data_IF_218508021315
#
_entry.id   IF_218508021315
#
_cell.length_a   1.000
_cell.length_b   1.000
_cell.length_c   1.000
_cell.angle_alpha   90.00
_cell.angle_beta   90.00
_cell.angle_gamma   90.00
#
_symmetry.space_group_name_H-M   'P 1'
#
loop_
_entity.id
_entity.type
_entity.pdbx_description
1 polymer ?
#
# COMPACT_ATOMS: atom_id res chain seq x y z
N UNK A 1 -32.97 12.97 -49.68
CA UNK A 1 -33.37 11.77 -48.47
C UNK A 1 -32.01 12.24 -47.89
N UNK A 2 -31.50 12.67 -46.86
CA UNK A 2 -30.69 12.80 -46.19
C UNK A 2 -30.31 12.03 -45.30
N UNK A 3 -29.26 10.66 -45.79
CA UNK A 3 -28.35 9.75 -44.53
C UNK A 3 -27.51 10.63 -43.56
N UNK A 4 -27.91 10.39 -42.19
CA UNK A 4 -27.03 10.86 -40.92
C UNK A 4 -26.24 9.62 -40.89
N UNK A 5 -24.58 10.34 -40.87
CA UNK A 5 -23.62 8.97 -40.13
C UNK A 5 -23.18 9.27 -38.85
N UNK A 6 -23.59 8.92 -37.82
CA UNK A 6 -23.40 9.15 -36.49
C UNK A 6 -22.15 8.15 -36.02
N UNK A 7 -21.16 9.23 -35.87
CA UNK A 7 -19.42 8.82 -35.68
C UNK A 7 -19.83 7.68 -34.53
N UNK A 8 -19.35 5.98 -34.40
CA UNK A 8 -19.24 5.32 -33.35
C UNK A 8 -17.74 6.33 -32.48
N UNK A 9 -18.62 6.34 -31.44
CA UNK A 9 -17.52 6.53 -30.44
C UNK A 9 -16.40 5.30 -30.24
N UNK A 10 -15.18 5.45 -30.61
CA UNK A 10 -13.61 4.78 -29.58
C UNK A 10 -14.00 4.43 -28.67
N UNK A 11 -14.37 3.20 -27.83
CA UNK A 11 -13.97 2.75 -26.37
C UNK A 11 -12.57 2.39 -26.97
N UNK A 12 -12.13 3.57 -25.64
CA UNK A 12 -10.28 3.42 -25.66
C UNK A 12 -10.01 2.25 -25.04
N UNK A 13 -9.93 0.77 -25.13
CA UNK A 13 -9.48 -0.48 -24.57
C UNK A 13 -8.83 -0.04 -23.12
N UNK A 14 -9.89 0.06 -21.97
CA UNK A 14 -8.67 0.32 -20.77
C UNK A 14 -7.39 -1.18 -20.50
N UNK A 15 -6.02 0.03 -21.27
CA UNK A 15 -4.98 -1.25 -20.68
C UNK A 15 -4.90 -1.59 -19.43
N UNK A 16 -5.31 -3.07 -19.42
CA UNK A 16 -5.19 -4.32 -17.56
C UNK A 16 -4.36 -3.78 -17.25
N UNK A 17 -3.85 -2.64 -16.70
CA UNK A 17 -2.67 -2.69 -15.92
C UNK A 17 -3.12 -2.24 -14.38
N UNK A 18 -2.47 -1.32 -13.39
CA UNK A 18 -2.55 -1.28 -12.19
C UNK A 18 -4.27 -0.60 -12.40
N UNK A 19 -5.29 -0.89 -11.31
CA UNK A 19 -5.75 0.15 -10.91
C UNK A 19 -5.56 1.28 -10.85
N UNK A 20 -6.38 2.55 -11.77
CA UNK A 20 -6.56 4.23 -11.31
C UNK A 20 -7.05 4.67 -10.15
N UNK A 21 -6.45 5.54 -9.71
CA UNK A 21 -7.20 6.26 -8.73
C UNK A 21 -8.70 6.58 -8.63
N UNK A 22 -9.08 6.84 -9.85
CA UNK A 22 -10.31 6.51 -9.68
C UNK A 22 -10.96 5.20 -9.51
N UNK A 23 -10.62 4.52 -9.93
CA UNK A 23 -10.88 3.18 -9.56
C UNK A 23 -10.43 2.60 -8.21
N UNK A 24 -10.08 2.78 -7.43
CA UNK A 24 -9.41 2.44 -5.96
C UNK A 24 -10.59 3.81 -5.08
N UNK A 25 -10.74 5.09 -5.76
CA UNK A 25 -11.80 5.89 -4.85
C UNK A 25 -13.08 5.83 -5.03
N UNK A 26 -13.56 4.79 -6.52
CA UNK A 26 -14.65 4.16 -6.25
C UNK A 26 -15.19 3.00 -5.32
N UNK A 27 -14.65 2.34 -5.22
CA UNK A 27 -14.31 1.38 -4.27
C UNK A 27 -14.66 1.23 -3.11
N UNK A 28 -13.70 2.71 -2.68
CA UNK A 28 -13.93 2.85 -1.19
C UNK A 28 -15.56 3.88 -0.71
N UNK A 29 -16.03 4.50 -1.52
CA UNK A 29 -17.42 4.95 -2.04
C UNK A 29 -18.44 4.09 -2.24
N UNK A 30 -17.96 2.91 -2.99
CA UNK A 30 -19.43 1.51 -3.05
C UNK A 30 -19.24 0.44 -1.58
N UNK A 31 -18.41 0.95 -0.60
CA UNK A 31 -17.86 0.00 0.24
C UNK A 31 -17.41 -1.46 -0.05
N UNK A 32 -17.47 -1.21 -1.47
CA UNK A 32 -16.10 -2.48 -1.97
C UNK A 32 -14.37 -2.83 -1.24
N UNK A 33 -14.63 -2.77 -0.40
CA UNK A 33 -13.09 -2.97 0.69
C UNK A 33 -13.28 -3.89 1.34
N UNK A 34 -13.36 -5.02 0.60
CA UNK A 34 -13.17 -6.62 1.11
C UNK A 34 -11.77 -6.91 1.99
N UNK A 35 -10.51 -6.35 1.36
CA UNK A 35 -9.50 -6.26 1.86
C UNK A 35 -9.30 -5.61 3.37
N UNK A 36 -10.38 -4.34 3.74
CA UNK A 36 -10.05 -4.04 4.87
C UNK A 36 -10.38 -4.86 6.17
N UNK A 37 -9.59 -4.93 6.74
CA UNK A 37 -10.22 -6.10 8.36
C UNK A 37 -10.94 -4.72 9.10
N UNK A 38 -11.26 -4.01 9.25
CA UNK A 38 -11.44 -3.21 10.32
C UNK A 38 -10.56 -2.96 11.36
N UNK A 39 -9.64 -3.86 11.59
CA UNK A 39 -8.74 -3.85 12.83
C UNK A 39 -7.12 -3.86 12.56
N UNK A 40 -6.31 -4.01 13.47
CA UNK A 40 -4.96 -3.69 13.26
C UNK A 40 -4.51 -5.41 12.99
N UNK A 41 -3.79 -5.45 12.33
CA UNK A 41 -3.04 -6.86 11.87
C UNK A 41 -2.54 -7.48 13.31
N UNK A 42 -3.08 -8.76 13.33
CA UNK A 42 -2.22 -9.53 14.38
C UNK A 42 -0.52 -9.95 14.34
N UNK A 43 -0.89 -9.73 12.85
CA UNK A 43 1.19 -9.99 12.70
C UNK A 43 1.65 -8.84 13.42
N UNK A 44 0.92 -7.44 13.09
CA UNK A 44 1.80 -6.29 13.47
C UNK A 44 1.66 -6.64 14.97
N UNK A 45 0.86 -6.55 15.68
CA UNK A 45 0.69 -6.88 16.60
C UNK A 45 2.11 -7.67 17.49
N UNK A 46 2.16 -9.08 16.85
CA UNK A 46 3.20 -10.00 17.37
C UNK A 46 4.39 -9.26 17.21
N UNK A 47 4.69 -8.88 16.03
CA UNK A 47 6.34 -8.22 15.87
C UNK A 47 6.24 -6.78 17.26
N UNK A 48 5.18 -6.08 17.39
CA UNK A 48 5.73 -5.03 18.35
C UNK A 48 5.37 -5.70 19.75
N UNK A 49 4.86 -7.05 20.24
CA UNK A 49 4.64 -7.75 21.29
C UNK A 49 6.53 -8.09 21.51
N UNK A 50 6.90 -8.84 20.17
CA UNK A 50 8.31 -9.75 20.48
C UNK A 50 9.47 -8.54 20.39
N UNK A 51 8.91 -7.38 20.82
CA UNK A 51 9.85 -6.16 20.00
C UNK A 51 10.97 -6.65 18.82
N UNK A 52 10.06 -7.10 17.94
CA UNK A 52 10.89 -7.27 16.52
C UNK A 52 10.98 -5.88 15.64
N UNK A 53 9.89 -5.15 15.63
CA UNK A 53 9.69 -4.04 15.86
C UNK A 53 9.14 -2.96 16.88
N UNK A 54 10.50 -2.32 16.41
CA UNK A 54 10.23 -1.12 18.07
C UNK A 54 10.55 0.27 17.66
N UNK A 55 9.93 1.57 18.20
CA UNK A 55 9.75 2.92 18.13
C UNK A 55 11.01 3.36 16.75
N UNK A 56 10.76 3.94 15.85
CA UNK A 56 11.61 4.21 14.81
C UNK A 56 10.65 5.38 13.63
N UNK A 57 11.34 5.37 12.52
CA UNK A 57 10.48 6.34 11.33
C UNK A 57 9.84 5.51 10.31
N UNK A 58 8.82 5.35 10.25
CA UNK A 58 7.92 3.80 9.38
C UNK A 58 7.21 4.46 8.51
N UNK A 59 7.27 3.91 7.38
CA UNK A 59 6.35 4.47 6.33
C UNK A 59 5.85 3.04 5.80
N UNK A 60 4.02 3.30 5.69
CA UNK A 60 3.36 2.53 5.55
C UNK A 60 2.35 2.52 4.28
N UNK A 61 2.96 1.89 3.12
CA UNK A 61 2.21 2.21 1.76
C UNK A 61 1.42 1.93 1.41
N UNK A 62 0.50 2.11 0.74
CA UNK A 62 -1.17 1.67 0.17
C UNK A 62 -2.48 1.68 1.82
N UNK A 63 -1.59 2.85 2.89
CA UNK A 63 -2.34 2.27 4.37
C UNK A 63 -3.83 2.10 4.26
N UNK A 64 -4.55 2.71 3.31
CA UNK A 64 -6.07 2.52 3.36
C UNK A 64 -6.71 3.04 4.50
N UNK A 65 -7.70 2.72 5.25
CA UNK A 65 -7.97 3.29 6.41
C UNK A 65 -7.13 3.44 7.81
N UNK A 66 -6.11 2.90 7.83
CA UNK A 66 -4.72 3.24 8.50
C UNK A 66 -5.01 2.58 10.13
N UNK A 67 -5.76 1.47 10.12
CA UNK A 67 -5.60 0.73 11.10
C UNK A 67 -3.93 0.59 12.10
N UNK A 68 -3.21 0.18 11.07
CA UNK A 68 -1.80 0.07 11.59
C UNK A 68 -1.36 1.40 11.70
N UNK A 69 -1.79 2.39 10.86
CA UNK A 69 -0.93 3.88 11.23
C UNK A 69 -1.42 4.19 13.09
N UNK A 70 -2.99 4.03 13.15
CA UNK A 70 -3.39 4.69 14.35
C UNK A 70 -2.47 3.76 15.41
N UNK A 71 -2.11 2.47 15.32
CA UNK A 71 -1.22 1.63 16.52
C UNK A 71 -0.26 2.00 16.43
N UNK A 72 0.47 2.46 15.47
CA UNK A 72 1.81 2.44 15.42
C UNK A 72 1.98 4.16 16.28
N UNK A 73 1.21 4.84 15.98
CA UNK A 73 0.98 6.79 16.71
C UNK A 73 0.60 6.43 17.78
N UNK A 74 0.34 5.69 18.09
CA UNK A 74 -0.20 5.66 19.63
C UNK A 74 1.15 5.13 20.18
N UNK A 75 1.88 4.08 19.64
CA UNK A 75 3.13 3.70 20.22
C UNK A 75 4.41 4.83 19.96
N UNK A 76 3.89 5.58 19.45
CA UNK A 76 5.25 6.88 19.05
C UNK A 76 5.92 6.84 18.26
N UNK A 77 5.70 6.05 17.05
CA UNK A 77 6.58 5.43 15.86
C UNK A 77 6.33 6.94 14.88
N UNK A 78 7.39 7.49 14.93
CA UNK A 78 7.09 8.49 13.23
C UNK A 78 6.50 7.97 12.43
N UNK A 79 5.21 7.96 12.42
CA UNK A 79 4.92 7.44 11.09
C UNK A 79 4.10 8.22 10.07
N UNK A 80 4.64 7.71 8.06
CA UNK A 80 4.37 8.34 7.16
C UNK A 80 3.40 7.44 6.61
N UNK A 81 2.35 7.67 6.68
CA UNK A 81 1.51 6.73 5.82
C UNK A 81 1.00 7.49 4.45
N UNK A 82 0.97 6.47 3.07
CA UNK A 82 0.43 7.02 2.19
C UNK A 82 -0.26 6.11 1.25
N UNK A 83 -1.41 6.65 0.65
CA UNK A 83 -2.32 5.83 -0.25
C UNK A 83 -2.86 6.72 -1.11
N UNK A 84 -3.29 6.56 -2.13
CA UNK A 84 -3.86 6.55 -3.80
C UNK A 84 -5.00 7.33 -3.61
N UNK A 85 -5.94 6.71 -2.97
CA UNK A 85 -7.44 7.52 -2.29
C UNK A 85 -7.83 8.34 -1.24
N UNK A 86 -8.70 9.25 -1.78
CA UNK A 86 -8.85 10.23 -0.75
C UNK A 86 -9.67 10.10 0.35
N UNK A 87 -10.96 8.60 0.08
CA UNK A 87 -11.58 8.70 0.90
C UNK A 87 -10.79 8.28 2.17
N UNK A 88 -10.52 7.24 2.29
CA UNK A 88 -9.38 6.60 3.04
C UNK A 88 -8.85 7.10 4.04
N UNK A 89 -7.90 8.19 3.73
CA UNK A 89 -7.01 9.11 4.11
C UNK A 89 -7.61 10.10 4.81
N UNK A 90 -9.11 10.90 4.31
CA UNK A 90 -9.64 11.60 4.99
C UNK A 90 -10.28 10.90 6.21
N UNK A 91 -10.25 9.88 6.34
CA UNK A 91 -10.80 9.08 7.50
C UNK A 91 -9.82 8.76 8.62
N UNK A 92 -8.72 8.30 7.67
CA UNK A 92 -7.77 7.86 8.71
C UNK A 92 -7.11 9.73 9.80
N UNK A 93 -7.14 10.54 8.81
CA UNK A 93 -6.95 11.87 9.76
C UNK A 93 -8.24 12.59 10.66
N UNK A 94 -9.17 12.15 9.94
CA UNK A 94 -10.46 12.56 11.25
C UNK A 94 -10.01 11.79 12.62
N UNK A 95 -9.97 10.03 12.60
CA UNK A 95 -9.23 9.30 13.30
C UNK A 95 -8.19 10.23 13.92
N UNK A 96 -7.35 9.99 13.67
CA UNK A 96 -5.94 10.94 14.18
C UNK A 96 -5.84 11.91 14.69
N UNK A 97 -6.48 12.54 14.58
CA UNK A 97 -7.09 14.14 15.38
C UNK A 97 -7.80 13.67 16.03
N UNK A 98 -9.22 12.75 15.91
CA UNK A 98 -10.07 12.54 17.69
C UNK A 98 -9.03 11.85 18.86
N UNK A 99 -8.02 11.28 18.31
CA UNK A 99 -7.35 10.41 19.03
C UNK A 99 -6.49 11.26 19.62
N UNK A 100 -5.99 12.70 19.25
CA UNK A 100 -5.10 13.13 19.49
C UNK A 100 -3.69 12.51 19.23
N UNK A 101 -3.25 11.90 18.09
CA UNK A 101 -2.30 10.98 17.27
C UNK A 101 -1.39 12.01 16.11
N UNK A 102 -0.65 11.76 15.85
CA UNK A 102 0.09 12.37 15.03
C UNK A 102 0.86 11.01 14.00
N UNK A 103 0.40 11.57 12.59
CA UNK A 103 1.39 11.11 11.64
C UNK A 103 1.01 11.95 10.45
N UNK A 104 2.00 11.61 9.31
CA UNK A 104 2.20 12.40 8.28
C UNK A 104 1.25 11.64 7.41
N UNK A 105 0.12 11.92 6.54
CA UNK A 105 -1.02 11.60 5.61
C UNK A 105 -0.76 11.85 4.49
N UNK A 106 -0.21 11.19 3.42
CA UNK A 106 -0.45 11.91 2.04
C UNK A 106 -0.80 10.96 1.00
N UNK A 107 -1.48 12.01 -0.09
CA UNK A 107 -1.89 11.61 -0.78
C UNK A 107 -1.27 11.16 -1.96
N UNK A 108 -0.18 10.10 -1.80
CA UNK A 108 0.68 9.27 -3.10
C UNK A 108 1.00 8.30 -3.75
N UNK A 109 1.61 8.60 -5.02
CA UNK A 109 1.60 7.48 -6.07
C UNK A 109 2.72 6.26 -5.12
N UNK A 110 2.69 5.34 -4.66
CA UNK A 110 3.51 4.38 -4.09
C UNK A 110 4.92 4.14 -5.04
N UNK A 111 4.51 4.02 -6.18
CA UNK A 111 5.39 4.00 -7.10
C UNK A 111 6.39 4.82 -7.38
N UNK A 112 5.42 6.09 -7.14
CA UNK A 112 6.67 7.57 -7.36
C UNK A 112 7.21 7.76 -6.20
N UNK A 113 6.89 7.79 -4.78
CA UNK A 113 6.85 8.22 -3.70
C UNK A 113 8.56 8.34 -2.99
N UNK A 114 9.02 9.43 -3.56
CA UNK A 114 10.39 9.63 -2.78
C UNK A 114 10.61 10.81 -1.78
N UNK A 115 10.92 10.39 -0.42
CA UNK A 115 10.76 10.95 0.77
C UNK A 115 11.97 11.73 0.91
N UNK A 116 12.38 12.79 1.21
CA UNK A 116 13.95 13.62 1.55
C UNK A 116 14.60 12.90 2.69
N UNK A 117 14.13 12.10 3.29
CA UNK A 117 15.05 11.06 4.07
C UNK A 117 14.58 9.68 4.29
N UNK A 118 15.24 8.59 4.07
CA UNK A 118 14.85 7.36 4.15
C UNK A 118 14.47 6.99 5.43
N UNK A 119 13.34 6.15 5.74
CA UNK A 119 12.64 5.12 6.87
C UNK A 119 13.70 4.21 7.36
N UNK A 120 13.56 4.04 8.78
CA UNK A 120 13.95 3.25 9.31
C UNK A 120 13.22 1.59 9.07
N UNK A 121 12.38 1.68 9.07
CA UNK A 121 11.28 0.47 8.53
C UNK A 121 10.21 0.84 7.10
N UNK A 122 9.76 0.06 7.00
CA UNK A 122 8.42 -0.06 6.28
C UNK A 122 7.46 -1.41 6.63
N UNK A 123 6.51 -0.97 6.79
CA UNK A 123 5.24 -1.88 7.48
C UNK A 123 4.56 -2.31 5.77
N UNK A 124 4.71 -2.62 5.07
CA UNK A 124 3.61 -3.26 3.60
C UNK A 124 2.65 -4.56 4.09
N UNK A 125 1.53 -4.05 3.64
CA UNK A 125 0.31 -5.28 3.98
C UNK A 125 -0.63 -4.94 2.74
N UNK A 126 -0.84 -6.08 1.66
CA UNK A 126 -1.54 -5.84 0.40
C UNK A 126 -0.98 -4.88 -0.19
N UNK A 127 -0.81 -4.06 -0.61
CA UNK A 127 -0.44 -3.12 -1.21
C UNK A 127 0.48 -3.82 -2.51
N UNK A 128 1.36 -4.54 -2.33
CA UNK A 128 1.68 -5.49 -3.70
C UNK A 128 1.13 -6.09 -4.42
N UNK A 129 0.10 -6.87 -3.45
CA UNK A 129 -0.95 -7.19 -4.22
C UNK A 129 -1.91 -6.46 -5.33
N UNK A 130 -2.55 -5.09 -4.78
CA UNK A 130 -2.80 -4.23 -5.37
C UNK A 130 -2.17 -3.66 -6.82
N UNK A 131 -1.05 -3.83 -6.88
CA UNK A 131 -0.20 -3.45 -8.45
C UNK A 131 -0.15 -4.33 -8.82
N UNK A 132 -0.13 -4.07 -10.35
CA UNK A 132 -0.18 -5.31 -11.10
C UNK A 132 1.60 -6.00 -11.44
N UNK A 133 1.68 -7.39 -11.54
CA UNK A 133 2.72 -7.81 -11.20
C UNK A 133 4.30 -6.99 -12.32
N UNK A 134 3.85 -6.73 -13.62
CA UNK A 134 4.43 -5.87 -14.20
C UNK A 134 5.21 -4.65 -13.84
N UNK A 135 4.71 -4.24 -12.41
CA UNK A 135 5.19 -2.84 -12.24
C UNK A 135 5.70 -3.59 -10.60
N UNK A 136 5.83 -5.01 -10.09
CA UNK A 136 6.46 -4.99 -8.70
C UNK A 136 8.19 -5.01 -8.71
N UNK A 137 9.19 -4.66 -9.74
CA UNK A 137 10.09 -4.84 -9.99
C UNK A 137 10.45 -2.99 -9.41
N UNK A 138 9.35 -2.58 -10.01
CA UNK A 138 9.50 -0.79 -9.95
C UNK A 138 9.37 -0.64 -8.58
N UNK A 139 8.31 -0.89 -7.65
CA UNK A 139 7.64 -1.17 -6.47
C UNK A 139 8.76 -1.56 -5.43
N UNK A 140 9.37 -2.51 -5.78
CA UNK A 140 10.54 -2.86 -4.59
C UNK A 140 11.46 -2.49 -4.90
N UNK A 141 12.15 -1.71 -6.08
CA UNK A 141 13.05 -0.96 -6.33
C UNK A 141 13.09 0.64 -5.68
N UNK A 142 11.30 0.91 -5.36
CA UNK A 142 10.88 2.18 -4.46
C UNK A 142 11.05 1.64 -3.14
N UNK A 143 10.54 0.38 -2.16
CA UNK A 143 10.76 -0.15 -1.34
C UNK A 143 12.09 -0.23 -0.54
N UNK A 144 12.97 -0.59 -1.35
CA UNK A 144 14.30 -0.41 -1.44
C UNK A 144 15.05 1.11 -0.87
N UNK A 145 14.63 1.88 -2.20
CA UNK A 145 15.10 3.20 -2.05
C UNK A 145 14.65 4.18 -0.63
N UNK A 146 13.51 3.43 -0.48
CA UNK A 146 12.48 4.55 0.34
C UNK A 146 13.55 3.94 2.20
N UNK A 147 14.42 3.12 2.17
CA UNK A 147 14.57 2.33 3.39
C UNK A 147 16.04 2.93 3.76
N UNK A 148 16.68 2.85 4.83
CA UNK A 148 17.98 3.01 5.27
C UNK A 148 18.80 1.87 5.10
N UNK A 149 20.22 2.43 4.72
CA UNK A 149 20.98 0.55 5.15
C UNK A 149 21.02 0.49 6.13
N UNK A 150 20.29 -0.95 6.15
CA UNK A 150 20.27 -1.52 7.49
C UNK A 150 18.67 -2.08 8.16
N UNK A 151 18.08 -0.89 6.87
CA UNK A 151 16.34 -0.55 7.42
C UNK A 151 15.53 -1.43 7.32
N UNK A 152 14.44 -2.20 7.57
CA UNK A 152 14.14 -3.09 7.81
C UNK A 152 12.48 -2.96 7.07
N UNK A 153 12.06 -3.96 6.34
CA UNK A 153 10.71 -4.41 5.36
C UNK A 153 10.17 -5.47 6.37
N UNK A 154 9.01 -5.01 6.78
CA UNK A 154 7.80 -5.92 7.83
C UNK A 154 6.39 -6.08 6.75
N UNK A 155 6.76 -7.05 6.01
CA UNK A 155 5.69 -7.64 4.81
C UNK A 155 5.02 -8.69 4.92
N UNK A 156 3.37 -8.37 4.69
CA UNK A 156 2.52 -9.39 4.44
C UNK A 156 2.01 -9.73 3.27
N UNK A 157 2.43 -10.97 2.41
CA UNK A 157 2.17 -11.32 1.36
C UNK A 157 1.33 -11.86 0.93
N UNK A 158 -0.17 -11.47 0.24
CA UNK A 158 -1.25 -11.86 -0.29
C UNK A 158 -1.21 -13.61 -1.04
N UNK A 159 -1.49 -14.21 -0.16
CA UNK A 159 -1.87 -15.46 -0.78
C UNK A 159 -3.27 -15.98 -1.45
N UNK A 160 -3.27 -15.76 -2.02
CA UNK A 160 -5.16 -15.94 -3.22
C UNK A 160 -5.51 -16.88 -3.57
N UNK A 161 -4.45 -17.95 -4.36
CA UNK A 161 -4.47 -18.78 -5.04
C UNK A 161 -5.25 -18.84 -6.27
N UNK A 162 -5.79 -17.42 -6.76
CA UNK A 162 -6.56 -16.32 -7.88
C UNK A 162 -5.23 -16.19 -8.81
N UNK A 163 -6.00 -16.62 -10.14
CA UNK A 163 -5.19 -16.43 -11.31
C UNK A 163 -4.88 -14.88 -11.86
N UNK A 164 -6.05 -14.18 -11.57
CA UNK A 164 -5.80 -12.87 -11.87
C UNK A 164 -6.41 -11.85 -10.61
N UNK A 165 -5.98 -10.63 -10.60
CA UNK A 165 -6.13 -9.50 -9.43
C UNK A 165 -6.46 -8.05 -9.95
N UNK A 166 -6.85 -7.24 -8.97
CA UNK A 166 -6.28 -7.36 -7.71
C UNK A 166 -7.19 -8.21 -6.72
N UNK A 167 -7.04 -8.67 -5.57
CA UNK A 167 -5.42 -8.76 -5.20
C UNK A 167 -4.50 -10.01 -6.16
N UNK A 168 -3.81 -9.58 -6.33
CA UNK A 168 -2.96 -10.60 -7.45
C UNK A 168 -1.95 -11.45 -5.93
N UNK A 169 -1.91 -13.10 -6.18
CA UNK A 169 -0.86 -13.56 -5.75
C UNK A 169 0.63 -13.36 -5.47
N UNK A 170 1.00 -13.23 -4.19
CA UNK A 170 2.19 -12.97 -4.03
C UNK A 170 2.90 -14.41 -3.42
N UNK A 171 2.84 -15.27 -4.57
CA UNK A 171 3.54 -16.34 -3.58
C UNK A 171 4.97 -16.24 -3.24
N UNK A 172 5.12 -17.20 -1.87
CA UNK A 172 6.77 -17.29 -1.81
C UNK A 172 7.64 -17.18 -2.59
N UNK A 173 7.65 -18.33 -3.51
CA UNK A 173 9.11 -18.42 -4.24
C UNK A 173 9.01 -17.00 -4.96
N UNK A 174 8.17 -16.13 -5.58
CA UNK A 174 8.42 -15.04 -6.30
C UNK A 174 8.49 -14.07 -5.79
N UNK A 175 8.34 -13.82 -4.31
CA UNK A 175 8.48 -12.84 -3.34
C UNK A 175 10.44 -13.16 -3.28
N UNK A 176 10.96 -14.11 -2.98
CA UNK A 176 12.06 -14.49 -2.85
C UNK A 176 12.67 -14.13 -3.97
N UNK A 177 12.33 -14.36 -5.27
CA UNK A 177 13.12 -13.31 -6.14
C UNK A 177 12.75 -12.46 -6.73
N UNK A 178 11.92 -11.53 -6.17
CA UNK A 178 11.35 -9.95 -6.43
C UNK A 178 12.57 -9.72 -5.44
N UNK A 179 12.52 -9.98 -3.87
CA UNK A 179 13.26 -9.51 -3.28
C UNK A 179 14.31 -10.15 -2.79
N UNK A 180 15.55 -10.33 -3.79
CA UNK A 180 16.56 -11.39 -3.83
C UNK A 180 17.83 -11.08 -2.71
N UNK A 181 18.86 -12.23 -2.71
CA UNK A 181 19.19 -11.81 -1.47
C UNK A 181 20.90 -10.69 -1.87
N UNK A 182 20.79 -10.57 -3.21
CA UNK A 182 21.54 -9.34 -3.47
C UNK A 182 21.33 -8.32 -3.02
N UNK A 183 20.16 -7.77 -2.16
CA UNK A 183 19.70 -6.10 -1.88
C UNK A 183 18.97 -6.68 -0.61
N UNK A 184 18.08 -8.18 -0.43
CA UNK A 184 17.91 -8.13 0.93
C UNK A 184 18.21 -9.47 1.81
N UNK A 185 18.02 -9.54 3.16
CA UNK A 185 18.35 -10.04 3.70
C UNK A 185 16.84 -10.88 4.59
N UNK A 186 16.77 -11.72 4.31
CA UNK A 186 15.73 -12.79 4.81
C UNK A 186 15.70 -13.15 6.41
#
# INVERSE_FOLDING_TARGET
MATSVTKGGSSRGSCRGNLSFDEWQRRYESGETGWDRGTVSPALRQWLADRLLTHCSILVPGCGRGHEVVELARRRFTVTAIDFAKIPLRELTKQLTRLNLVADVLREDVLRFAPSDPFDAIYEQTCLCAIHPKHWRAYENRLASNLKSGGRLFALWMQSNKANGPPYHCGFQAMQKLFCNSRWSW
#
